data_IF_766033817711
#
_entry.id   IF_766033817711
#
_cell.length_a   1.000
_cell.length_b   1.000
_cell.length_c   1.000
_cell.angle_alpha   90.00
_cell.angle_beta   90.00
_cell.angle_gamma   90.00
#
_symmetry.space_group_name_H-M   'P 1'
#
loop_
_entity.id
_entity.type
_entity.pdbx_description
1 polymer ?
#
# COMPACT_ATOMS: atom_id res chain seq x y z
N UNK A 1 -55.91 1.66 -42.06
CA UNK A 1 -55.06 1.69 -40.67
C UNK A 1 -56.31 2.75 -40.18
N UNK A 2 -56.82 2.24 -39.42
CA UNK A 2 -57.64 3.68 -38.33
C UNK A 2 -56.81 4.15 -37.62
N UNK A 3 -57.36 5.50 -36.39
CA UNK A 3 -56.42 5.54 -35.91
C UNK A 3 -56.30 5.25 -34.25
N UNK A 4 -56.99 4.17 -34.37
CA UNK A 4 -56.79 3.25 -33.04
C UNK A 4 -56.08 2.05 -33.16
N UNK A 5 -55.67 1.60 -34.12
CA UNK A 5 -54.74 0.59 -35.16
C UNK A 5 -53.10 1.35 -35.06
N UNK A 6 -53.32 2.83 -35.29
CA UNK A 6 -52.03 3.19 -34.84
C UNK A 6 -51.94 4.04 -33.16
N UNK A 7 -53.02 3.74 -32.63
CA UNK A 7 -52.70 4.23 -31.14
C UNK A 7 -52.01 2.93 -30.86
N UNK A 8 -52.78 1.64 -30.85
CA UNK A 8 -52.24 0.51 -30.01
C UNK A 8 -50.64 -0.21 -30.49
N UNK A 9 -50.27 0.09 -32.13
CA UNK A 9 -49.26 -0.29 -32.63
C UNK A 9 -48.10 0.87 -31.79
N UNK A 10 -48.20 2.25 -31.36
CA UNK A 10 -47.22 2.93 -30.92
C UNK A 10 -47.40 2.25 -29.40
N UNK A 11 -48.33 2.02 -28.25
CA UNK A 11 -48.01 1.24 -26.57
C UNK A 11 -47.04 0.22 -27.12
N UNK A 12 -47.09 -0.82 -28.07
CA UNK A 12 -46.52 -1.72 -27.93
C UNK A 12 -44.85 -1.17 -28.37
N UNK A 13 -44.28 -0.58 -29.74
CA UNK A 13 -43.36 -0.48 -29.24
C UNK A 13 -43.02 0.92 -28.18
N UNK A 14 -43.60 1.33 -27.68
CA UNK A 14 -43.33 1.73 -26.49
C UNK A 14 -43.04 0.75 -25.25
N UNK A 15 -43.83 -0.40 -25.37
CA UNK A 15 -43.75 -1.39 -24.28
C UNK A 15 -42.05 -2.09 -24.77
N UNK A 16 -41.97 -2.27 -26.02
CA UNK A 16 -41.22 -3.22 -26.47
C UNK A 16 -39.42 -1.93 -26.09
N UNK A 17 -39.90 -1.23 -26.39
CA UNK A 17 -38.87 0.35 -25.77
C UNK A 17 -38.08 -0.13 -24.64
N UNK A 18 -39.61 0.21 -23.51
CA UNK A 18 -38.88 -0.61 -22.21
C UNK A 18 -38.64 -1.27 -22.03
N UNK A 19 -38.78 -2.65 -22.00
CA UNK A 19 -38.05 -3.85 -22.21
C UNK A 19 -36.63 -3.87 -22.82
N UNK A 20 -36.40 -3.20 -23.49
CA UNK A 20 -34.73 -2.99 -23.97
C UNK A 20 -34.47 -2.27 -22.99
N UNK A 21 -34.47 -0.96 -22.37
CA UNK A 21 -34.23 -0.44 -21.74
C UNK A 21 -33.76 -1.39 -20.29
N UNK A 22 -34.63 -1.85 -20.12
CA UNK A 22 -34.70 -2.72 -18.16
C UNK A 22 -33.85 -3.79 -18.54
N UNK A 23 -33.38 -4.36 -20.08
CA UNK A 23 -32.49 -5.47 -20.65
C UNK A 23 -31.39 -4.84 -20.11
N UNK A 24 -30.89 -3.26 -20.96
CA UNK A 24 -29.80 -2.97 -20.87
C UNK A 24 -28.81 -2.82 -19.61
N UNK A 25 -29.85 -2.56 -18.69
CA UNK A 25 -30.11 -1.97 -17.05
C UNK A 25 -29.69 -3.49 -16.21
N UNK A 26 -30.04 -4.46 -16.78
CA UNK A 26 -30.08 -5.97 -15.94
C UNK A 26 -28.42 -6.56 -16.47
N UNK A 27 -27.99 -6.12 -18.03
CA UNK A 27 -26.92 -6.45 -18.17
C UNK A 27 -25.47 -5.15 -17.97
N UNK A 28 -25.93 -4.18 -17.14
CA UNK A 28 -25.16 -3.71 -16.88
C UNK A 28 -24.55 -3.93 -15.52
N UNK A 29 -25.79 -4.42 -14.69
CA UNK A 29 -25.99 -4.92 -13.40
C UNK A 29 -25.00 -6.30 -13.16
N UNK A 30 -25.18 -6.96 -14.42
CA UNK A 30 -24.24 -8.43 -14.70
C UNK A 30 -23.02 -8.34 -14.91
N UNK A 31 -22.88 -7.58 -16.37
CA UNK A 31 -21.16 -6.68 -16.25
C UNK A 31 -20.29 -6.54 -14.56
N UNK A 32 -21.16 -5.81 -13.80
CA UNK A 32 -20.40 -4.96 -12.64
C UNK A 32 -20.21 -6.04 -11.58
N UNK A 33 -21.45 -7.36 -11.26
CA UNK A 33 -20.94 -8.31 -10.57
C UNK A 33 -20.26 -9.29 -10.90
N UNK A 34 -20.10 -9.38 -12.58
CA UNK A 34 -19.18 -10.61 -12.91
C UNK A 34 -17.83 -9.60 -12.85
N UNK A 35 -17.00 -8.61 -12.93
CA UNK A 35 -16.00 -7.67 -12.84
C UNK A 35 -15.83 -7.99 -11.06
N UNK A 36 -16.74 -7.37 -10.22
CA UNK A 36 -16.52 -7.71 -8.80
C UNK A 36 -15.96 -9.13 -8.53
N UNK A 37 -16.58 -10.18 -8.50
CA UNK A 37 -16.46 -11.19 -8.36
C UNK A 37 -14.80 -11.73 -9.05
N UNK A 38 -14.81 -11.66 -10.27
CA UNK A 38 -13.39 -11.56 -10.82
C UNK A 38 -12.13 -11.06 -9.58
N UNK A 39 -12.31 -9.75 -9.49
CA UNK A 39 -12.01 -8.93 -8.69
C UNK A 39 -10.93 -9.82 -7.21
N UNK A 40 -12.20 -10.23 -6.62
CA UNK A 40 -12.29 -11.02 -5.75
C UNK A 40 -11.53 -12.01 -5.49
N UNK A 41 -11.53 -12.73 -6.84
CA UNK A 41 -10.80 -14.41 -7.03
C UNK A 41 -9.85 -14.28 -6.61
N UNK A 42 -9.17 -12.72 -7.61
CA UNK A 42 -7.65 -12.68 -8.09
C UNK A 42 -7.10 -12.12 -6.55
N UNK A 43 -7.57 -11.58 -6.01
CA UNK A 43 -7.51 -10.74 -4.19
C UNK A 43 -6.97 -11.91 -3.34
N UNK A 44 -8.04 -12.94 -3.42
CA UNK A 44 -7.80 -14.20 -2.85
C UNK A 44 -6.39 -15.15 -3.54
N UNK A 45 -6.11 -14.59 -4.42
CA UNK A 45 -4.69 -15.82 -4.89
C UNK A 45 -3.81 -14.93 -4.21
N UNK A 46 -3.99 -13.46 -4.19
CA UNK A 46 -3.08 -12.63 -4.03
C UNK A 46 -2.45 -12.38 -2.33
N UNK A 47 -3.72 -12.70 -1.42
CA UNK A 47 -3.39 -12.24 -0.12
C UNK A 47 -2.63 -13.58 0.78
N UNK A 48 -2.35 -14.48 0.01
CA UNK A 48 -1.55 -15.62 0.67
C UNK A 48 0.40 -15.45 0.44
N UNK A 49 0.64 -14.25 -0.38
CA UNK A 49 2.19 -14.25 -0.45
C UNK A 49 2.46 -13.00 -0.58
N UNK A 50 2.09 -12.02 0.06
CA UNK A 50 2.47 -10.44 0.99
C UNK A 50 3.26 -10.81 2.14
N UNK A 51 3.00 -12.50 2.76
CA UNK A 51 4.02 -12.30 4.09
C UNK A 51 5.41 -12.74 4.14
N UNK A 52 6.12 -12.96 2.76
CA UNK A 52 7.83 -13.28 2.69
C UNK A 52 8.80 -12.32 2.63
N UNK A 53 8.29 -11.22 2.77
CA UNK A 53 10.00 -10.14 2.87
C UNK A 53 9.45 -8.73 4.09
N UNK A 54 8.84 -9.10 5.02
CA UNK A 54 8.55 -7.56 5.48
C UNK A 54 8.76 -7.83 7.23
N UNK A 55 9.26 -8.79 7.77
CA UNK A 55 9.20 -8.83 9.36
C UNK A 55 10.44 -10.00 9.68
N UNK A 56 11.79 -9.39 9.14
CA UNK A 56 12.96 -10.54 9.57
C UNK A 56 14.23 -9.07 9.78
N UNK A 57 13.56 -7.61 9.89
CA UNK A 57 14.56 -6.47 10.59
C UNK A 57 14.53 -7.06 12.02
N UNK A 58 15.78 -7.29 12.12
CA UNK A 58 16.42 -7.81 13.44
C UNK A 58 16.32 -6.44 14.09
N UNK A 59 15.46 -6.17 14.80
CA UNK A 59 15.28 -5.01 15.90
C UNK A 59 16.55 -4.97 16.75
N UNK A 60 17.57 -4.65 16.67
CA UNK A 60 18.32 -4.74 17.49
C UNK A 60 18.12 -3.47 18.35
N UNK A 61 17.97 -3.90 19.98
CA UNK A 61 17.37 -2.81 20.84
C UNK A 61 18.24 -1.46 20.65
N UNK A 62 17.96 -1.02 20.15
CA UNK A 62 18.85 0.36 20.39
C UNK A 62 18.66 1.68 21.44
N UNK A 63 18.59 0.69 22.76
CA UNK A 63 18.51 0.84 23.79
C UNK A 63 20.02 1.50 24.60
N UNK A 64 20.97 1.78 23.91
CA UNK A 64 22.49 2.27 24.17
C UNK A 64 22.34 3.97 23.53
N UNK A 65 21.23 4.23 23.32
CA UNK A 65 21.08 5.55 22.87
C UNK A 65 21.09 6.84 24.09
N UNK A 66 22.02 7.25 23.93
CA UNK A 66 22.19 8.65 24.70
C UNK A 66 22.61 9.18 26.16
N UNK A 67 23.24 8.20 26.74
CA UNK A 67 23.95 8.78 28.36
C UNK A 67 25.21 9.66 27.65
N UNK A 68 25.79 9.45 26.40
CA UNK A 68 27.22 10.07 26.34
C UNK A 68 27.15 11.47 25.88
N UNK A 69 25.95 11.98 25.57
CA UNK A 69 26.13 13.77 24.91
C UNK A 69 26.91 14.41 25.53
N UNK A 70 27.43 14.44 27.10
CA UNK A 70 28.13 15.23 27.95
C UNK A 70 29.41 15.03 27.99
N UNK A 71 30.60 13.74 28.13
CA UNK A 71 31.62 13.57 28.80
C UNK A 71 32.63 13.58 27.16
N UNK A 72 32.13 13.70 26.40
CA UNK A 72 33.08 13.99 24.68
C UNK A 72 33.42 15.11 24.58
N UNK A 73 33.34 15.87 24.46
CA UNK A 73 33.54 17.23 24.03
C UNK A 73 35.15 17.40 23.79
N UNK A 74 35.31 17.47 22.51
CA UNK A 74 36.53 17.09 21.44
C UNK A 74 37.22 15.83 21.33
N UNK A 75 36.73 14.49 21.83
CA UNK A 75 37.35 13.18 21.18
C UNK A 75 36.87 12.55 19.88
N UNK A 76 37.82 12.03 19.47
CA UNK A 76 36.89 11.77 17.84
C UNK A 76 36.55 10.81 17.74
N UNK A 77 35.60 9.99 16.51
CA UNK A 77 34.77 9.27 16.38
C UNK A 77 35.28 8.00 17.20
N UNK A 78 36.33 7.55 17.29
CA UNK A 78 37.43 6.49 17.55
C UNK A 78 37.64 6.19 18.91
N UNK A 79 38.25 7.55 20.00
CA UNK A 79 37.81 7.60 21.04
C UNK A 79 36.55 7.95 21.65
N UNK A 80 35.49 8.28 21.49
CA UNK A 80 34.09 8.47 22.09
C UNK A 80 33.67 6.88 22.20
N UNK A 81 34.24 6.49 20.73
CA UNK A 81 33.38 4.52 20.42
C UNK A 81 34.30 3.56 21.43
N UNK A 82 35.64 3.70 21.17
CA UNK A 82 36.15 2.53 22.03
C UNK A 82 37.39 3.18 22.98
N UNK A 83 37.40 4.58 23.14
CA UNK A 83 37.75 5.09 24.55
C UNK A 83 39.59 4.67 24.10
N UNK A 84 40.62 4.76 24.76
CA UNK A 84 41.59 4.41 24.98
C UNK A 84 41.94 3.18 24.01
N UNK A 85 41.49 1.95 23.72
CA UNK A 85 41.62 1.21 22.72
C UNK A 85 41.79 1.43 21.25
N UNK A 86 41.51 2.58 21.28
CA UNK A 86 41.32 3.53 20.05
C UNK A 86 42.91 3.45 19.16
N UNK A 87 43.24 2.84 18.01
CA UNK A 87 44.61 3.05 17.43
C UNK A 87 44.31 3.43 16.21
N UNK A 88 42.89 4.27 15.70
CA UNK A 88 43.24 5.37 14.72
C UNK A 88 42.56 6.43 14.72
N UNK A 89 43.05 7.04 15.60
CA UNK A 89 42.91 8.84 16.17
C UNK A 89 42.91 9.22 14.90
N UNK A 90 41.81 10.57 14.99
CA UNK A 90 41.86 11.78 13.57
C UNK A 90 42.24 13.20 14.47
N UNK A 91 42.80 13.74 14.21
CA UNK A 91 42.49 15.28 14.80
C UNK A 91 41.62 15.94 14.28
N UNK A 92 41.17 17.23 15.10
CA UNK A 92 41.16 17.66 16.16
C UNK A 92 41.20 16.66 17.59
N UNK A 93 41.88 16.05 18.37
CA UNK A 93 41.40 14.86 19.29
C UNK A 93 42.10 15.18 20.61
N UNK A 94 41.15 15.27 21.51
CA UNK A 94 41.87 16.00 22.58
C UNK A 94 42.58 14.72 23.44
N UNK A 95 42.32 13.65 22.76
CA UNK A 95 42.86 12.41 23.80
C UNK A 95 44.31 12.55 23.91
N UNK A 96 45.24 12.43 25.04
CA UNK A 96 45.96 13.00 25.35
C UNK A 96 47.05 11.06 25.35
N UNK A 97 47.33 10.34 24.25
CA UNK A 97 47.54 8.87 23.98
C UNK A 97 47.22 8.64 22.60
N UNK A 98 48.27 8.59 21.55
CA UNK A 98 47.92 8.26 20.05
C UNK A 98 48.44 6.45 20.45
#
# INVERSE_FOLDING_TARGET
>A
MTNAERIAQLEKELADAKAALELEAMQKQIATLTATVERLVTDRGRGYNTNKYGRNGRHRSNSRSRTRVNENKGLCYYHDTFGEKARKCHQPCNYSGN
#
